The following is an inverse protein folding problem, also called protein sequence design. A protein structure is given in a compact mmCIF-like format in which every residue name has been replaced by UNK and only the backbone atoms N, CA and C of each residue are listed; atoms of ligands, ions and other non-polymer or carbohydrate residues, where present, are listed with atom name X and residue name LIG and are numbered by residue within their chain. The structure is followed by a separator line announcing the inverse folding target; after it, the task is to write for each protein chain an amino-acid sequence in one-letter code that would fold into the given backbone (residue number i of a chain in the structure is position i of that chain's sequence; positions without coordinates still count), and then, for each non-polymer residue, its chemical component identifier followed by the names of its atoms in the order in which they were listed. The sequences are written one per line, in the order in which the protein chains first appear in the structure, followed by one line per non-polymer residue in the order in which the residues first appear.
data_IF_233662443901
#
_entry.id   IF_233662443901
#
_cell.length_a   1.000
_cell.length_b   1.000
_cell.length_c   1.000
_cell.angle_alpha   90.00
_cell.angle_beta   90.00
_cell.angle_gamma   90.00
#
_symmetry.space_group_name_H-M   'P 1'
#
loop_
_entity.id
_entity.type
_entity.pdbx_description
1 polymer ?
#
# COMPACT_ATOMS: atom_id res chain seq x y z
N UNK A 1 32.60 -22.99 23.72
CA UNK A 1 33.06 -22.10 22.47
C UNK A 1 33.46 -20.64 22.44
N UNK A 2 34.56 -20.28 21.58
CA UNK A 2 34.76 -19.44 21.31
C UNK A 2 34.22 -18.13 21.21
N UNK A 3 34.79 -17.05 22.12
CA UNK A 3 33.43 -16.04 22.45
C UNK A 3 33.08 -15.83 20.96
N UNK A 4 34.09 -15.62 19.98
CA UNK A 4 34.41 -15.32 18.62
C UNK A 4 32.81 -15.91 17.79
N UNK A 5 32.84 -17.10 17.80
CA UNK A 5 32.11 -17.74 17.50
C UNK A 5 30.59 -17.40 18.06
N UNK A 6 30.36 -17.47 19.27
CA UNK A 6 29.25 -16.87 19.97
C UNK A 6 28.87 -15.33 19.26
N UNK A 7 29.49 -14.39 19.15
CA UNK A 7 29.08 -13.45 18.44
C UNK A 7 28.81 -13.51 17.65
N UNK A 8 29.64 -14.35 16.27
CA UNK A 8 29.27 -14.63 15.13
C UNK A 8 27.98 -15.17 14.57
N UNK A 9 27.24 -16.56 15.56
CA UNK A 9 25.83 -16.29 15.36
C UNK A 9 25.21 -15.84 15.67
N UNK A 10 25.07 -15.07 17.25
CA UNK A 10 24.68 -13.70 17.39
C UNK A 10 23.98 -13.02 16.31
N UNK A 11 25.06 -12.44 15.35
CA UNK A 11 25.26 -11.15 14.66
C UNK A 11 23.94 -11.99 13.35
N UNK A 12 24.68 -13.19 13.01
CA UNK A 12 23.76 -13.76 11.72
C UNK A 12 22.21 -13.87 12.48
N UNK A 13 22.16 -14.24 13.27
CA UNK A 13 20.77 -14.24 13.76
C UNK A 13 20.00 -12.95 14.01
N UNK A 14 20.39 -12.10 14.64
CA UNK A 14 19.77 -11.05 14.43
C UNK A 14 19.32 -10.24 13.19
N UNK A 15 20.81 -10.42 12.17
CA UNK A 15 20.62 -10.03 11.14
C UNK A 15 19.31 -10.75 10.14
N UNK A 16 19.06 -11.98 10.39
CA UNK A 16 18.08 -12.69 10.02
C UNK A 16 17.03 -12.39 10.63
N UNK A 17 16.37 -12.07 11.67
CA UNK A 17 15.67 -11.44 12.33
C UNK A 17 14.83 -10.47 11.36
N UNK A 18 16.27 -9.45 11.89
CA UNK A 18 16.15 -8.25 10.88
C UNK A 18 15.23 -8.00 9.50
N UNK A 19 15.82 -8.96 8.56
CA UNK A 19 15.40 -9.32 7.79
C UNK A 19 13.84 -9.61 7.31
N UNK A 20 13.62 -10.95 8.77
CA UNK A 20 11.99 -11.20 8.54
C UNK A 20 11.27 -10.27 8.88
N UNK A 21 11.56 -9.41 10.10
CA UNK A 21 10.70 -8.34 10.52
C UNK A 21 10.17 -7.17 9.69
N UNK A 22 11.30 -6.74 8.53
CA UNK A 22 11.84 -5.62 7.92
C UNK A 22 10.18 -5.22 6.99
N UNK A 23 9.47 -6.35 6.39
CA UNK A 23 8.48 -6.27 5.72
C UNK A 23 6.93 -5.70 6.57
N UNK A 24 7.36 -6.00 7.93
CA UNK A 24 5.91 -5.61 8.87
C UNK A 24 6.18 -4.03 8.93
N UNK A 25 7.47 -3.67 9.52
CA UNK A 25 7.58 -3.08 9.96
C UNK A 25 7.86 -1.82 8.89
N UNK A 26 7.86 -1.45 7.75
CA UNK A 26 7.95 -0.97 6.29
C UNK A 26 6.46 -1.02 6.81
N UNK A 27 5.80 -1.59 6.65
CA UNK A 27 4.27 -1.09 5.70
C UNK A 27 3.49 -0.48 7.07
N UNK A 28 4.19 -0.64 8.56
CA UNK A 28 3.54 -0.12 9.64
C UNK A 28 4.27 0.92 8.89
N UNK A 29 5.29 1.27 8.88
CA UNK A 29 5.72 3.04 8.36
C UNK A 29 5.02 3.78 7.62
N UNK A 30 4.76 2.80 6.05
CA UNK A 30 4.21 3.33 4.85
C UNK A 30 2.66 3.88 5.51
N UNK A 31 1.92 2.83 5.96
CA UNK A 31 0.58 3.44 6.42
C UNK A 31 0.30 4.83 7.45
N UNK A 32 1.57 4.57 8.27
CA UNK A 32 1.29 5.71 9.11
C UNK A 32 1.77 6.72 8.19
N UNK A 33 2.62 6.69 7.48
CA UNK A 33 2.68 8.11 6.54
C UNK A 33 1.79 8.27 5.46
N UNK A 34 1.24 7.34 4.98
CA UNK A 34 -0.53 7.27 4.57
C UNK A 34 -1.41 8.54 4.84
N UNK A 35 -1.80 7.53 6.47
CA UNK A 35 -2.62 8.19 7.18
C UNK A 35 -2.07 9.56 7.59
N UNK A 36 -1.06 10.63 7.59
CA UNK A 36 -0.26 11.43 8.09
C UNK A 36 -0.77 12.34 6.66
N UNK A 37 -0.63 12.13 5.16
CA UNK A 37 -0.56 12.71 4.49
C UNK A 37 -2.10 12.80 4.09
N UNK A 38 -3.29 11.86 4.15
CA UNK A 38 -4.72 11.83 4.04
C UNK A 38 -4.77 13.27 5.30
N UNK A 39 -4.25 13.01 6.62
CA UNK A 39 -4.95 14.22 7.47
C UNK A 39 -4.36 15.39 7.26
N UNK A 40 -3.03 15.46 6.64
CA UNK A 40 -2.76 16.84 6.12
C UNK A 40 -3.55 17.69 4.75
N UNK A 41 -4.35 16.52 3.88
CA UNK A 41 -5.24 17.03 2.32
C UNK A 41 -6.40 17.37 3.39
N UNK A 42 -7.07 16.70 4.43
CA UNK A 42 -8.29 16.66 5.23
C UNK A 42 -8.46 18.32 5.65
N UNK A 43 -7.11 18.67 6.53
CA UNK A 43 -6.97 19.81 7.05
C UNK A 43 -6.71 21.23 6.16
N UNK A 44 -6.21 20.65 4.94
CA UNK A 44 -6.44 21.56 4.30
C UNK A 44 -7.37 21.86 3.18
N UNK A 45 -8.34 20.72 3.01
CA UNK A 45 -9.39 20.92 2.27
C UNK A 45 -10.50 21.80 3.27
N UNK A 46 -10.34 21.44 4.88
CA UNK A 46 -11.03 22.16 6.00
C UNK A 46 -10.75 23.37 5.96
N UNK A 47 -9.66 24.14 5.70
CA UNK A 47 -9.11 25.54 5.82
C UNK A 47 -9.57 26.17 4.75
N UNK A 48 -9.88 25.68 3.36
CA UNK A 48 -10.75 26.16 1.92
C UNK A 48 -11.88 26.86 2.35
N UNK A 49 -12.47 27.67 2.36
CA UNK A 49 -13.77 28.87 2.16
C UNK A 49 -14.67 27.95 0.75
N UNK A 50 -15.65 27.83 0.52
CA UNK A 50 -16.71 27.28 -0.45
C UNK A 50 -16.28 27.91 -1.62
N UNK A 51 -15.83 29.24 -1.85
CA UNK A 51 -15.14 30.11 -2.91
C UNK A 51 -14.39 29.30 -4.17
N UNK A 52 -13.72 28.89 -3.04
CA UNK A 52 -12.26 28.38 -3.40
C UNK A 52 -12.16 26.77 -3.81
N UNK A 53 -13.23 26.37 -2.59
CA UNK A 53 -13.32 24.89 -2.98
C UNK A 53 -14.10 25.12 -4.98
N UNK A 54 -14.87 25.67 -4.66
CA UNK A 54 -16.01 25.67 -6.21
C UNK A 54 -14.93 26.09 -7.21
N UNK A 55 -14.00 27.25 -6.65
CA UNK A 55 -12.86 27.46 -7.93
C UNK A 55 -12.42 26.18 -8.23
N UNK A 56 -11.62 25.55 -7.71
CA UNK A 56 -10.72 24.50 -7.83
C UNK A 56 -11.56 23.52 -8.50
N UNK A 57 -13.03 22.94 -8.08
CA UNK A 57 -13.44 22.02 -8.93
C UNK A 57 -13.93 22.88 -9.95
N UNK A 58 -14.05 24.05 -10.39
CA UNK A 58 -14.45 24.51 -11.99
C UNK A 58 -13.21 24.83 -12.43
N UNK A 59 -11.99 24.81 -12.44
CA UNK A 59 -10.35 24.85 -12.93
C UNK A 59 -10.35 22.97 -12.98
N UNK A 60 -10.67 22.44 -12.51
CA UNK A 60 -10.61 20.87 -12.45
C UNK A 60 -11.38 20.72 -14.05
N UNK A 61 -12.80 21.10 -13.65
CA UNK A 61 -13.77 20.34 -14.70
C UNK A 61 -13.37 20.90 -16.20
N UNK A 62 -12.92 22.02 -15.90
CA UNK A 62 -12.42 22.42 -17.38
C UNK A 62 -11.24 21.81 -17.92
N UNK A 63 -10.39 21.35 -17.07
CA UNK A 63 -9.17 20.36 -17.52
C UNK A 63 -9.85 19.14 -18.31
N UNK A 64 -10.75 18.55 -17.34
CA UNK A 64 -11.17 17.03 -18.05
C UNK A 64 -12.09 17.73 -19.36
N UNK A 65 -12.87 18.44 -19.64
CA UNK A 65 -13.72 19.32 -20.62
C UNK A 65 -12.74 19.19 -22.14
N UNK A 66 -11.38 20.19 -21.65
CA UNK A 66 -10.56 20.19 -22.36
C UNK A 66 -9.17 19.20 -22.85
N UNK A 67 -9.32 17.85 -21.97
CA UNK A 67 -8.55 17.15 -22.35
C UNK A 67 -9.63 15.79 -23.39
N UNK A 68 -11.01 16.67 -23.04
CA UNK A 68 -12.12 15.29 -23.38
C UNK A 68 -11.95 15.81 -25.38
N UNK A 69 -11.70 17.15 -25.47
CA UNK A 69 -12.05 17.98 -26.38
C UNK A 69 -10.66 17.46 -27.59
N UNK A 70 -9.33 17.91 -26.61
CA UNK A 70 -8.18 17.14 -27.09
C UNK A 70 -7.74 15.59 -27.43
N UNK A 71 -8.49 14.61 -27.10
CA UNK A 71 -8.77 13.04 -27.14
C UNK A 71 -9.73 13.23 -28.46
N UNK A 72 -11.03 14.14 -28.63
CA UNK A 72 -11.48 14.07 -29.53
C UNK A 72 -10.45 14.52 -31.10
N UNK A 73 -10.09 15.73 -31.12
CA UNK A 73 -9.16 16.32 -31.96
C UNK A 73 -7.94 15.89 -32.18
N UNK A 74 -7.17 14.85 -31.55
CA UNK A 74 -5.97 14.33 -31.53
C UNK A 74 -6.26 13.07 -32.18
N UNK A 75 -7.36 12.47 -32.11
CA UNK A 75 -8.36 11.66 -33.60
C UNK A 75 -8.15 12.23 -35.04
N UNK A 76 -7.66 13.96 -34.85
CA UNK A 76 -7.27 14.52 -36.14
C UNK A 76 -5.93 15.12 -36.14
N UNK A 77 -5.44 15.42 -34.92
CA UNK A 77 -4.30 15.99 -34.97
C UNK A 77 -3.33 16.46 -33.60
N UNK A 78 -2.26 16.09 -33.42
CA UNK A 78 -1.38 15.98 -32.46
C UNK A 78 -0.94 17.52 -32.07
N UNK A 79 -0.66 17.97 -30.31
CA UNK A 79 0.09 18.66 -29.91
C UNK A 79 -0.97 19.72 -29.34
N UNK A 80 -0.68 19.64 -27.96
CA UNK A 80 -0.18 20.61 -26.94
C UNK A 80 -0.90 20.49 -25.30
N UNK A 81 -0.02 19.75 -24.84
CA UNK A 81 -0.48 19.05 -23.24
C UNK A 81 -0.65 19.80 -22.37
N UNK A 82 -1.85 20.44 -22.15
CA UNK A 82 -1.97 21.05 -20.38
C UNK A 82 -1.41 20.38 -19.52
N UNK A 83 -0.44 21.18 -18.76
CA UNK A 83 -0.22 20.82 -17.36
C UNK A 83 -0.77 21.12 -16.39
N UNK A 84 -1.51 20.04 -15.38
CA UNK A 84 -2.36 19.51 -15.13
C UNK A 84 -1.72 20.14 -13.19
N UNK A 85 -0.20 20.56 -13.29
CA UNK A 85 -0.03 20.35 -12.05
C UNK A 85 0.01 21.46 -11.19
N UNK A 86 -0.65 22.75 -11.53
CA UNK A 86 -0.93 23.82 -11.31
C UNK A 86 -2.64 24.06 -10.74
N UNK A 87 -3.35 23.20 -11.11
CA UNK A 87 -4.62 23.04 -11.28
C UNK A 87 -5.24 23.19 -9.61
N UNK A 88 -5.07 22.85 -8.79
CA UNK A 88 -5.30 22.59 -7.53
C UNK A 88 -4.08 22.83 -6.44
N UNK A 89 -3.89 23.61 -5.83
CA UNK A 89 -3.28 23.88 -4.89
C UNK A 89 -3.49 23.42 -3.35
N UNK A 90 -3.51 22.13 -3.23
CA UNK A 90 -3.95 21.34 -1.81
C UNK A 90 -3.10 20.60 -1.29
N UNK A 91 -1.52 21.05 -1.94
CA UNK A 91 -0.57 20.40 -1.09
C UNK A 91 -0.04 18.90 -2.28
N UNK A 92 0.73 17.99 -1.38
CA UNK A 92 1.28 17.25 -2.05
C UNK A 92 0.67 16.26 -2.50
N UNK A 93 -0.85 16.07 -2.31
CA UNK A 93 -1.94 15.12 -2.95
C UNK A 93 -3.02 15.58 -3.01
N UNK A 94 -3.65 15.19 -4.26
CA UNK A 94 -4.95 15.25 -4.70
C UNK A 94 -6.47 14.44 -4.20
N UNK A 95 -6.50 13.62 -3.36
CA UNK A 95 -7.36 13.26 -2.84
C UNK A 95 -6.87 11.96 -2.33
N UNK A 96 -7.88 10.92 -1.66
CA UNK A 96 -7.03 9.47 -1.42
C UNK A 96 -8.56 8.75 -1.81
N UNK A 97 -7.89 7.40 -1.98
CA UNK A 97 -8.40 6.67 -2.34
C UNK A 97 -9.22 5.24 -0.83
N UNK A 98 -9.81 4.60 -1.09
CA UNK A 98 -10.76 3.85 -0.21
C UNK A 98 -11.43 2.82 -0.53
N UNK A 99 -10.89 1.43 -0.61
CA UNK A 99 -11.29 0.35 -1.16
C UNK A 99 -11.68 -0.61 0.15
N UNK A 100 -12.43 -0.73 0.80
CA UNK A 100 -13.32 -1.33 1.88
C UNK A 100 -12.99 -2.76 1.85
N UNK A 101 -13.14 -3.47 1.07
CA UNK A 101 -13.11 -5.32 0.22
C UNK A 101 -11.70 -5.19 1.01
N UNK A 102 -10.58 -4.69 0.63
CA UNK A 102 -9.22 -4.82 0.54
C UNK A 102 -8.13 -4.31 1.65
N UNK A 103 -9.34 -3.39 2.70
CA UNK A 103 -8.58 -2.28 3.60
C UNK A 103 -7.70 -2.06 3.17
N UNK A 104 -7.56 -0.84 1.91
CA UNK A 104 -6.86 0.12 1.17
C UNK A 104 -7.24 1.49 1.29
N UNK A 105 -6.69 2.39 1.91
CA UNK A 105 -6.35 4.04 2.43
C UNK A 105 -5.65 4.30 2.21
N UNK A 106 -5.38 5.15 0.97
CA UNK A 106 -4.41 5.82 0.28
C UNK A 106 -4.41 7.41 0.18
N UNK A 107 -3.23 7.80 0.17
CA UNK A 107 -3.41 8.68 -0.84
C UNK A 107 -3.15 9.32 -2.00
N UNK A 108 -4.14 9.97 -2.61
CA UNK A 108 -3.48 9.58 -4.11
C UNK A 108 -2.81 10.95 -4.53
N UNK A 109 -1.87 11.23 -5.40
CA UNK A 109 -0.78 12.44 -6.04
C UNK A 109 -0.70 12.54 -7.24
N UNK A 110 -0.18 13.05 -7.79
CA UNK A 110 -0.19 13.52 -9.23
C UNK A 110 1.28 12.78 -9.66
N UNK A 111 0.87 12.50 -11.13
CA UNK A 111 1.61 11.85 -11.56
C UNK A 111 1.91 10.02 -11.31
N UNK A 112 2.76 9.42 -12.09
CA UNK A 112 3.08 8.57 -12.00
C UNK A 112 4.71 7.94 -11.57
N UNK A 113 5.11 8.74 -11.50
CA UNK A 113 6.54 8.70 -11.49
C UNK A 113 7.34 7.96 -9.96
N UNK A 114 8.17 7.17 -9.88
CA UNK A 114 8.95 5.53 -9.11
C UNK A 114 8.73 6.36 -7.47
N UNK A 115 8.58 8.01 -7.12
CA UNK A 115 9.00 8.83 -5.77
C UNK A 115 7.28 8.48 -5.47
N UNK A 116 6.09 8.90 -6.34
CA UNK A 116 4.75 8.44 -6.34
C UNK A 116 4.08 7.66 -5.51
N UNK A 117 4.81 6.58 -6.31
CA UNK A 117 4.28 4.96 -6.66
C UNK A 117 4.89 4.06 -4.74
N UNK A 118 5.76 4.86 -4.51
CA UNK A 118 6.29 4.29 -3.08
C UNK A 118 5.62 5.10 -1.94
N UNK A 119 5.09 6.24 -2.41
CA UNK A 119 4.30 6.31 -1.31
C UNK A 119 2.75 6.50 -1.04
N UNK A 120 2.20 6.23 -2.24
CA UNK A 120 0.41 5.82 -2.22
C UNK A 120 0.50 5.59 -4.16
N UNK A 121 -0.81 6.06 -4.16
CA UNK A 121 -1.43 6.13 -5.63
C UNK A 121 -1.01 7.13 -6.56
N UNK A 122 -0.67 6.73 -7.48
CA UNK A 122 -0.47 8.23 -8.64
C UNK A 122 -1.38 8.20 -9.18
N UNK A 123 -2.32 9.32 -9.94
CA UNK A 123 -2.52 9.74 -11.08
C UNK A 123 -2.03 9.89 -12.45
N UNK A 124 -2.92 9.32 -13.05
CA UNK A 124 -2.06 9.00 -14.52
C UNK A 124 -2.69 10.26 -15.10
N UNK A 125 -1.28 11.47 -15.89
CA UNK A 125 -2.06 12.82 -15.79
C UNK A 125 -2.54 13.28 -17.41
N UNK A 126 -2.11 11.86 -18.19
CA UNK A 126 -3.35 11.87 -19.48
C UNK A 126 -4.29 10.93 -19.62
N UNK A 127 -4.83 10.87 -18.25
CA UNK A 127 -6.38 10.44 -17.37
C UNK A 127 -7.13 11.92 -17.08
N UNK A 128 -8.45 11.89 -16.91
CA UNK A 128 -9.22 12.72 -16.35
C UNK A 128 -8.78 12.88 -15.01
N UNK A 129 -9.11 14.21 -14.16
CA UNK A 129 -8.67 14.26 -13.00
C UNK A 129 -10.16 13.42 -12.31
N UNK A 130 -9.48 13.16 -10.99
CA UNK A 130 -10.66 12.48 -10.61
C UNK A 130 -11.95 12.74 -9.63
N UNK A 131 -12.47 13.60 -10.15
CA UNK A 131 -13.56 14.55 -9.78
C UNK A 131 -14.92 13.50 -10.44
N UNK A 132 -14.74 13.06 -11.01
CA UNK A 132 -16.00 12.31 -11.85
C UNK A 132 -16.52 13.63 -12.95
N UNK A 133 -17.64 13.07 -13.36
CA UNK A 133 -18.35 13.88 -14.58
C UNK A 133 -18.73 13.08 -15.21
N UNK A 134 -19.56 13.37 -16.60
CA UNK A 134 -20.13 12.67 -18.19
C UNK A 134 -19.02 12.83 -19.05
N UNK A 135 -18.29 11.88 -19.45
CA UNK A 135 -17.26 11.79 -20.52
C UNK A 135 -16.25 12.06 -20.02
N UNK A 136 -16.21 11.44 -18.77
CA UNK A 136 -14.66 11.22 -17.69
C UNK A 136 -14.13 9.85 -17.57
N UNK A 137 -12.81 9.70 -17.43
CA UNK A 137 -12.29 8.44 -16.81
C UNK A 137 -10.93 8.61 -16.36
N UNK A 138 -10.86 8.34 -15.02
CA UNK A 138 -9.44 8.86 -14.42
C UNK A 138 -8.76 7.54 -13.94
N UNK A 139 -7.34 7.49 -14.12
CA UNK A 139 -6.83 6.19 -14.16
C UNK A 139 -6.15 6.39 -12.80
N UNK A 140 -6.09 5.28 -11.56
CA UNK A 140 -5.15 5.52 -10.27
C UNK A 140 -3.99 4.25 -10.37
N UNK A 141 -3.08 4.48 -10.57
CA UNK A 141 -2.00 3.30 -10.68
C UNK A 141 -1.66 3.23 -8.54
N UNK A 142 -0.81 2.07 -8.56
CA UNK A 142 -0.34 1.60 -7.32
C UNK A 142 0.73 0.20 -7.78
N UNK A 143 1.79 0.20 -6.77
CA UNK A 143 2.42 -0.75 -6.68
C UNK A 143 1.73 -1.95 -6.74
N UNK A 144 2.17 -3.15 -7.00
CA UNK A 144 1.51 -4.65 -6.13
C UNK A 144 3.14 -5.41 -5.86
N UNK A 145 3.58 -5.39 -4.10
CA UNK A 145 4.21 -6.65 -4.20
C UNK A 145 5.05 -5.81 -3.68
N UNK A 146 5.19 -4.55 -3.71
CA UNK A 146 6.51 -3.79 -2.62
C UNK A 146 6.73 -4.39 -1.52
N UNK A 147 8.01 -4.51 -0.98
CA UNK A 147 8.11 -5.40 0.63
C UNK A 147 8.05 -4.15 1.48
N UNK A 148 7.85 -2.94 0.88
CA UNK A 148 7.55 -1.94 1.57
C UNK A 148 6.82 -1.36 2.03
N UNK A 149 5.49 -1.90 1.45
CA UNK A 149 4.43 -1.45 1.95
C UNK A 149 2.98 -2.29 0.53
N UNK A 150 1.82 -2.47 1.61
CA UNK A 150 0.84 -3.43 0.54
C UNK A 150 0.23 -2.69 -0.74
N UNK A 151 -0.19 -1.34 -1.02
CA UNK A 151 -0.63 -0.39 -1.78
C UNK A 151 -1.67 -1.31 -2.48
N UNK A 152 -1.47 -1.27 -3.72
CA UNK A 152 -2.58 -1.96 -4.91
C UNK A 152 -2.24 -3.75 -4.62
N UNK A 153 -1.62 -4.24 -3.68
CA UNK A 153 -1.14 -5.65 -3.91
C UNK A 153 -2.17 -7.11 -3.64
N UNK A 154 -3.43 -6.55 -3.45
CA UNK A 154 -4.56 -7.11 -3.36
C UNK A 154 -5.53 -7.06 -4.24
N UNK A 155 -5.61 -5.66 -5.20
CA UNK A 155 -6.36 -5.12 -6.39
C UNK A 155 -6.81 -6.65 -7.22
N UNK A 156 -6.48 -7.63 -6.88
CA UNK A 156 -7.25 -8.74 -7.82
C UNK A 156 -8.16 -9.66 -7.38
N UNK A 157 -8.22 -8.91 -5.71
CA UNK A 157 -8.99 -9.84 -4.93
C UNK A 157 -10.34 -9.32 -5.09
N UNK A 158 -10.94 -7.90 -5.69
CA UNK A 158 -11.85 -7.23 -6.29
C UNK A 158 -12.34 -7.88 -7.54
N UNK A 159 -14.18 -8.06 -7.14
CA UNK A 159 -15.33 -8.61 -8.05
C UNK A 159 -16.54 -7.70 -8.56
N UNK A 160 -16.74 -7.86 -9.62
CA UNK A 160 -17.50 -7.39 -10.48
C UNK A 160 -18.94 -7.09 -9.17
N UNK A 161 -19.29 -5.87 -8.96
CA UNK A 161 -19.98 -5.19 -7.99
C UNK A 161 -19.64 -4.69 -6.96
N UNK A 162 -18.07 -5.03 -6.52
CA UNK A 162 -17.63 -4.63 -5.16
C UNK A 162 -17.65 -2.53 -5.56
N UNK A 163 -17.43 -1.67 -4.91
CA UNK A 163 -17.77 -0.40 -4.40
C UNK A 163 -16.08 -0.05 -4.12
N UNK A 164 -15.39 1.20 -4.59
CA UNK A 164 -14.07 2.04 -4.32
C UNK A 164 -15.07 3.37 -3.83
N UNK A 165 -14.26 4.05 -3.11
CA UNK A 165 -14.38 5.30 -2.98
C UNK A 165 -13.47 6.11 -3.29
N UNK A 166 -13.63 7.40 -4.13
CA UNK A 166 -12.54 8.82 -4.13
C UNK A 166 -13.36 10.01 -3.01
N UNK A 167 -12.05 10.33 -2.14
CA UNK A 167 -12.20 11.29 -1.38
C UNK A 167 -11.70 12.45 -2.47
N UNK A 168 -12.37 13.67 -3.13
CA UNK A 168 -11.39 14.76 -3.35
C UNK A 168 -12.39 16.26 -3.16
N UNK A 169 -11.42 16.69 -3.03
CA UNK A 169 -11.83 17.76 -2.00
C UNK A 169 -13.05 17.53 -1.14
N UNK A 170 -14.32 18.37 -1.26
CA UNK A 170 -15.36 18.26 -0.37
C UNK A 170 -16.46 17.11 -0.76
N UNK A 171 -15.98 15.93 -1.81
CA UNK A 171 -16.81 15.22 -2.52
C UNK A 171 -16.38 13.82 -2.30
N UNK A 172 -17.31 12.76 -1.85
CA UNK A 172 -17.01 11.25 -2.00
C UNK A 172 -17.24 10.81 -3.39
N UNK A 173 -16.83 10.35 -4.04
CA UNK A 173 -17.36 9.43 -5.34
C UNK A 173 -16.85 8.16 -5.60
N UNK A 174 -18.36 7.19 -5.71
CA UNK A 174 -18.79 6.14 -5.84
C UNK A 174 -18.47 5.44 -7.11
N UNK A 175 -17.75 4.63 -6.86
CA UNK A 175 -17.04 3.53 -8.22
C UNK A 175 -17.82 2.06 -7.93
N UNK A 176 -18.84 1.34 -8.66
CA UNK A 176 -18.98 -0.01 -8.45
C UNK A 176 -18.24 -0.57 -9.47
N UNK A 177 -17.45 -1.25 -9.73
CA UNK A 177 -16.95 -2.25 -10.37
C UNK A 177 -17.40 -2.73 -11.46
N UNK A 178 -16.92 -2.76 -12.64
CA UNK A 178 -18.13 -3.33 -13.72
C UNK A 178 -17.04 -4.16 -14.94
N UNK A 179 -15.67 -3.85 -14.54
CA UNK A 179 -15.01 -4.41 -15.63
C UNK A 179 -13.57 -4.83 -14.75
N UNK A 180 -13.02 -6.21 -15.41
CA UNK A 180 -12.05 -6.43 -14.68
C UNK A 180 -11.12 -7.08 -15.52
N UNK A 181 -9.90 -6.49 -16.31
CA UNK A 181 -9.43 -7.17 -17.18
C UNK A 181 -7.83 -7.67 -16.93
N UNK A 182 -6.89 -8.35 -17.53
CA UNK A 182 -5.23 -8.33 -17.54
C UNK A 182 -5.35 -8.19 -19.22
N UNK A 183 -3.97 -6.80 -19.17
CA UNK A 183 -3.90 -6.23 -20.95
C UNK A 183 -2.22 -6.54 -20.28
N UNK A 184 -1.88 -6.14 -21.75
CA UNK A 184 -0.44 -6.28 -22.13
C UNK A 184 -0.20 -4.62 -21.40
N UNK A 185 1.05 -4.36 -21.00
CA UNK A 185 1.62 -2.60 -20.92
C UNK A 185 1.18 -1.34 -22.05
N UNK A 186 1.53 -1.70 -22.82
CA UNK A 186 1.55 -1.46 -24.04
C UNK A 186 -0.47 -1.08 -24.90
N UNK A 187 -1.31 -1.81 -24.20
CA UNK A 187 -2.66 -1.74 -24.85
C UNK A 187 -3.55 -1.09 -23.34
N UNK A 188 -3.96 0.18 -23.81
CA UNK A 188 -4.50 1.36 -23.39
C UNK A 188 -5.92 1.34 -24.24
N UNK A 189 -6.53 0.72 -24.44
CA UNK A 189 -8.00 0.78 -25.03
C UNK A 189 -8.99 1.13 -24.11
N UNK A 190 -8.51 0.11 -22.78
CA UNK A 190 -9.40 0.19 -21.63
C UNK A 190 -9.64 1.26 -21.00
N UNK A 191 -8.29 2.07 -21.01
CA UNK A 191 -8.32 3.36 -19.95
C UNK A 191 -8.70 4.60 -20.62
N UNK A 192 -9.26 4.66 -22.34
CA UNK A 192 -9.48 5.87 -22.73
C UNK A 192 -11.19 6.24 -22.06
N UNK A 193 -11.52 7.70 -22.66
CA UNK A 193 -12.55 8.21 -21.71
C UNK A 193 -13.37 7.77 -23.10
N UNK A 194 -14.78 7.89 -22.37
CA UNK A 194 -16.21 6.86 -22.89
C UNK A 194 -17.25 7.77 -23.30
N UNK A 195 -17.72 8.40 -24.15
CA UNK A 195 -18.62 9.35 -24.08
C UNK A 195 -20.25 8.95 -23.15
N UNK A 196 -20.26 10.19 -22.29
CA UNK A 196 -21.39 9.55 -21.59
C UNK A 196 -21.34 8.97 -20.24
N UNK A 197 -19.57 8.27 -20.56
CA UNK A 197 -19.31 7.71 -19.04
C UNK A 197 -19.09 8.45 -17.89
N UNK A 198 -18.66 7.88 -16.66
CA UNK A 198 -18.23 8.81 -15.39
C UNK A 198 -17.53 7.43 -15.25
N UNK A 199 -16.03 7.12 -15.36
CA UNK A 199 -15.06 5.80 -15.39
C UNK A 199 -14.46 5.99 -14.02
N UNK A 200 -13.84 5.62 -13.72
CA UNK A 200 -12.47 5.32 -12.25
C UNK A 200 -11.73 3.71 -12.51
N UNK A 201 -10.09 3.61 -13.42
CA UNK A 201 -9.84 2.02 -13.55
C UNK A 201 -8.62 2.70 -12.25
N UNK A 202 -8.08 1.32 -11.82
CA UNK A 202 -7.67 1.13 -10.79
C UNK A 202 -6.48 0.30 -11.66
N UNK A 203 -5.07 0.47 -11.77
CA UNK A 203 -4.20 -0.04 -12.10
C UNK A 203 -3.36 -0.83 -11.19
N UNK A 204 -2.82 -1.91 -11.50
CA UNK A 204 -1.67 -2.84 -10.87
C UNK A 204 -0.85 -3.58 -11.76
N UNK A 205 0.30 -4.14 -11.24
CA UNK A 205 1.15 -5.08 -12.11
C UNK A 205 0.75 -6.50 -12.08
N UNK A 206 0.69 -7.21 -12.90
CA UNK A 206 0.40 -8.70 -12.48
C UNK A 206 1.47 -9.55 -13.73
N UNK A 207 1.15 -10.95 -13.51
CA UNK A 207 0.88 -11.57 -12.03
C UNK A 207 1.84 -11.03 -10.83
N UNK A 208 2.01 -11.56 -9.74
CA UNK A 208 2.70 -10.88 -8.80
C UNK A 208 4.43 -11.22 -8.91
N UNK A 209 5.30 -10.08 -8.24
CA UNK A 209 6.32 -10.51 -8.62
C UNK A 209 6.73 -10.86 -10.25
N UNK A 210 6.05 -10.84 -11.06
CA UNK A 210 6.83 -10.99 -12.44
C UNK A 210 6.05 -10.05 -13.02
N UNK A 211 5.22 -9.52 -13.01
CA UNK A 211 4.83 -7.53 -13.49
C UNK A 211 4.71 -7.31 -14.98
N UNK A 212 4.54 -8.54 -15.68
CA UNK A 212 4.64 -8.59 -17.69
C UNK A 212 3.55 -8.14 -18.05
N UNK A 213 2.36 -7.81 -17.09
CA UNK A 213 0.85 -7.49 -17.92
C UNK A 213 0.47 -6.53 -16.57
N UNK A 214 -0.97 -5.92 -16.77
CA UNK A 214 -1.71 -4.98 -15.95
C UNK A 214 -2.91 -5.36 -15.52
N UNK A 215 -3.03 -5.49 -14.30
CA UNK A 215 -4.64 -5.74 -14.00
C UNK A 215 -5.06 -4.39 -13.84
N UNK A 216 -6.50 -4.05 -14.43
CA UNK A 216 -7.27 -3.09 -14.75
C UNK A 216 -8.48 -3.31 -13.98
N UNK A 217 -8.98 -2.70 -13.06
CA UNK A 217 -9.88 -3.00 -12.41
C UNK A 217 -10.69 -1.66 -12.42
N UNK A 218 -11.80 -1.01 -12.77
CA UNK A 218 -12.59 -0.40 -14.09
C UNK A 218 -13.95 -0.21 -12.92
N UNK A 219 -14.07 0.82 -12.40
CA UNK A 219 -15.82 1.34 -11.87
C UNK A 219 -16.37 2.02 -12.34
N UNK A 220 -18.11 1.60 -12.96
CA UNK A 220 -18.31 3.01 -13.38
C UNK A 220 -18.98 3.57 -12.12
N UNK A 221 -19.64 5.08 -11.84
CA UNK A 221 -19.82 5.86 -10.81
C UNK A 221 -21.11 5.50 -10.55
N UNK A 222 -21.43 5.80 -8.83
CA UNK A 222 -22.52 4.99 -8.60
C UNK A 222 -23.32 6.25 -7.95
N UNK A 223 -24.36 6.17 -6.73
CA UNK A 223 -24.50 6.97 -6.03
C UNK A 223 -23.78 6.33 -4.79
N UNK A 224 -23.32 7.61 -3.98
CA UNK A 224 -22.67 7.02 -2.62
C UNK A 224 -23.58 7.21 -1.34
N UNK A 225 -23.72 6.29 -0.47
CA UNK A 225 -24.06 6.04 -0.11
C UNK A 225 -23.86 6.18 1.68
N UNK A 226 -24.13 6.91 2.16
CA UNK A 226 -22.92 7.07 3.62
C UNK A 226 -23.07 5.94 4.74
N UNK A 227 -21.95 5.81 5.07
CA UNK A 227 -22.18 4.73 5.78
C UNK A 227 -22.86 4.19 7.45
N UNK A 228 -23.62 5.84 7.73
CA UNK A 228 -24.93 5.72 8.47
C UNK A 228 -26.16 5.38 7.90
N UNK A 229 -26.10 5.79 6.99
CA UNK A 229 -27.76 4.98 6.42
C UNK A 229 -27.60 3.45 5.66
N UNK A 230 -26.43 3.13 6.02
CA UNK A 230 -26.47 1.95 5.61
C UNK A 230 -26.35 0.99 7.20
N UNK A 231 -27.70 0.65 7.46
CA UNK A 231 -28.12 -0.36 8.96
C UNK A 231 -27.39 -1.75 9.58
N UNK A 232 -26.82 -1.33 10.63
CA UNK A 232 -26.01 -1.64 11.91
C UNK A 232 -25.20 -2.88 11.29
N UNK A 233 -25.24 -3.15 10.18
CA UNK A 233 -24.09 -4.11 9.60
C UNK A 233 -23.11 -3.90 8.95
N UNK A 234 -22.72 -2.32 9.13
CA UNK A 234 -21.72 -1.79 8.42
C UNK A 234 -21.16 -0.62 9.23
N UNK A 235 -21.22 -1.04 10.83
CA UNK A 235 -20.44 -0.09 11.52
C UNK A 235 -19.12 -0.56 11.23
N UNK A 236 -18.16 -0.67 10.74
CA UNK A 236 -17.32 -1.54 10.76
C UNK A 236 -15.80 -0.52 10.53
N UNK A 237 -16.09 0.85 9.89
CA UNK A 237 -15.01 1.50 9.48
C UNK A 237 -14.98 2.41 11.07
N UNK A 238 -15.36 2.92 11.76
CA UNK A 238 -14.97 3.03 12.80
C UNK A 238 -14.27 2.31 14.15
N UNK A 239 -14.25 1.38 13.36
CA UNK A 239 -13.31 -0.04 14.27
C UNK A 239 -11.94 0.06 13.64
N UNK A 240 -11.54 0.28 11.87
CA UNK A 240 -11.15 0.35 11.83
C UNK A 240 -8.83 0.99 12.20
N UNK A 241 -9.16 2.16 12.94
CA UNK A 241 -8.34 2.64 13.47
C UNK A 241 -8.32 1.63 15.03
N UNK A 242 -9.33 1.37 15.52
CA UNK A 242 -9.10 0.03 16.48
C UNK A 242 -8.56 -1.08 16.07
N UNK A 243 -8.88 -1.25 14.77
CA UNK A 243 -8.59 -2.74 14.40
C UNK A 243 -7.32 -2.79 14.03
N UNK A 244 -6.43 -1.94 13.53
CA UNK A 244 -4.66 -1.76 13.66
C UNK A 244 -4.25 -2.47 15.50
N UNK A 245 -4.51 -1.20 15.78
CA UNK A 245 -3.88 -1.68 17.16
C UNK A 245 -4.09 -2.54 17.75
N UNK A 246 -5.62 -3.49 17.33
CA UNK A 246 -6.35 -4.91 18.16
C UNK A 246 -5.17 -5.58 17.19
N UNK A 247 -4.97 -5.79 15.90
CA UNK A 247 -3.85 -6.66 15.19
C UNK A 247 -2.58 -6.30 15.61
N UNK A 248 -2.19 -5.56 16.13
CA UNK A 248 -0.64 -5.45 16.77
C UNK A 248 -0.93 -6.05 18.01
N UNK A 249 -1.69 -5.79 19.08
CA UNK A 249 -2.49 -6.55 20.24
C UNK A 249 -2.51 -8.39 19.96
N UNK A 250 -2.77 -8.49 18.85
CA UNK A 250 -3.22 -9.98 18.54
C UNK A 250 -1.65 -10.77 18.29
N UNK A 251 -1.13 -9.71 17.50
CA UNK A 251 0.29 -10.92 17.14
C UNK A 251 1.00 -10.33 17.97
N UNK A 252 1.36 -9.55 18.65
CA UNK A 252 2.32 -8.86 19.85
C UNK A 252 2.56 -10.46 20.77
N UNK A 253 1.75 -11.14 21.89
CA UNK A 253 1.56 -12.43 22.18
C UNK A 253 2.29 -13.29 21.80
N UNK A 254 2.20 -13.41 20.14
CA UNK A 254 2.77 -14.84 19.04
C UNK A 254 4.35 -14.39 18.78
N UNK A 255 4.64 -13.37 18.47
CA UNK A 255 5.91 -12.62 18.70
C UNK A 255 6.95 -12.49 20.02
N UNK A 256 6.37 -12.17 21.82
CA UNK A 256 6.85 -12.61 22.19
C UNK A 256 7.04 -14.32 22.98
N UNK A 257 6.07 -15.22 22.13
CA UNK A 257 6.35 -16.76 22.34
C UNK A 257 6.68 -17.32 21.61
N UNK A 258 7.25 -16.75 20.10
CA UNK A 258 8.31 -17.13 19.01
C UNK A 258 9.73 -16.80 19.58
N UNK A 259 9.92 -15.90 20.14
CA UNK A 259 11.30 -14.98 20.50
C UNK A 259 11.11 -15.73 22.41
N UNK A 260 10.76 -16.34 22.89
CA UNK A 260 11.06 -16.71 24.33
C UNK A 260 11.22 -18.50 23.63
N UNK A 261 10.29 -19.00 22.82
CA UNK A 261 10.60 -20.60 22.01
C UNK A 261 12.42 -20.25 22.00
N UNK A 262 13.35 -19.58 21.14
CA UNK A 262 13.92 -19.08 20.27
C UNK A 262 15.26 -19.27 21.38
N UNK A 263 14.83 -18.58 22.21
CA UNK A 263 15.80 -18.18 23.51
C UNK A 263 15.82 -19.20 24.30
N UNK A 264 14.68 -20.15 24.10
CA UNK A 264 15.03 -21.81 25.36
C UNK A 264 15.29 -22.57 24.63
N UNK A 265 15.33 -22.79 22.87
CA UNK A 265 16.33 -23.73 21.99
C UNK A 265 17.45 -23.42 22.36
N UNK A 266 18.29 -22.04 22.18
CA UNK A 266 19.68 -21.40 22.17
C UNK A 266 20.65 -21.75 23.36
N UNK A 267 19.19 -21.48 24.86
CA UNK A 267 19.66 -21.31 25.40
C UNK A 267 19.90 -23.46 26.21
N UNK A 268 19.52 -24.03 25.46
CA UNK A 268 19.45 -25.38 25.91
C UNK A 268 20.27 -26.20 24.49
N UNK A 269 21.05 -25.53 24.04
CA UNK A 269 21.99 -26.02 22.84
C UNK A 269 23.32 -25.21 23.51
N UNK A 270 23.23 -23.87 24.18
CA UNK A 270 24.47 -23.08 24.88
C UNK A 270 24.50 -24.70 26.35
N UNK A 271 23.56 -25.07 26.66
CA UNK A 271 24.00 -25.92 28.34
C UNK A 271 24.35 -27.36 28.06
N UNK A 272 23.86 -27.81 26.84
CA UNK A 272 24.37 -29.14 26.23
C UNK A 272 25.89 -28.39 25.84
N UNK A 273 26.15 -27.85 24.71
CA UNK A 273 27.99 -27.26 24.59
C UNK A 273 28.73 -27.38 25.89
N UNK A 274 28.19 -26.86 27.06
CA UNK A 274 28.79 -26.18 28.16
C UNK A 274 29.18 -27.50 29.21
N UNK A 275 28.02 -28.48 29.51
CA UNK A 275 28.32 -29.60 29.93
C UNK A 275 28.98 -30.55 28.88
N UNK A 276 28.87 -30.55 27.72
CA UNK A 276 29.95 -31.79 26.87
C UNK A 276 31.45 -31.37 26.73
N UNK A 277 32.06 -29.70 27.30
CA UNK A 277 33.34 -29.32 27.46
C UNK A 277 33.20 -29.70 28.90
N UNK A 278 32.67 -29.68 29.99
CA UNK A 278 33.43 -29.95 30.95
C UNK A 278 33.30 -31.67 30.98
N UNK A 279 32.78 -32.70 30.60
CA UNK A 279 32.69 -33.83 30.36
C UNK A 279 34.49 -33.92 29.65
N UNK A 280 34.70 -33.75 28.75
CA UNK A 280 36.03 -33.57 28.23
C UNK A 280 37.16 -33.24 29.03
N UNK A 281 36.82 -32.48 29.85
CA UNK A 281 37.62 -31.42 30.11
C UNK A 281 38.20 -32.84 31.82
N UNK A 282 37.41 -33.37 32.40
CA UNK A 282 37.41 -34.63 33.13
C UNK A 282 38.02 -35.86 32.83
N UNK A 283 37.80 -35.84 31.70
CA UNK A 283 38.29 -37.18 30.72
C UNK A 283 39.75 -36.62 30.55
N UNK A 284 40.25 -35.75 30.35
CA UNK A 284 42.20 -35.03 29.90
C UNK A 284 42.44 -35.22 31.30
N UNK A 285 42.03 -34.49 32.26
CA UNK A 285 42.18 -34.62 33.83
C UNK A 285 42.74 -35.83 34.01
N UNK A 286 41.89 -36.77 34.05
CA UNK A 286 41.46 -38.29 34.76
C UNK A 286 42.89 -39.00 33.85
N UNK A 287 43.17 -38.57 32.37
CA UNK A 287 44.26 -39.29 31.51
C UNK A 287 45.54 -38.64 32.11
N UNK A 288 45.56 -37.26 32.27
CA UNK A 288 47.21 -36.79 32.91
C UNK A 288 47.58 -37.36 34.19
N UNK A 289 46.21 -37.34 35.15
CA UNK A 289 46.51 -38.09 36.36
C UNK A 289 47.32 -39.56 36.58
N UNK A 290 46.31 -40.15 35.47
CA UNK A 290 46.59 -41.81 35.04
C UNK A 290 48.54 -41.99 34.76
N UNK A 291 49.08 -41.01 34.08
CA UNK A 291 49.80 -40.94 33.13
C UNK A 291 50.88 -40.27 34.54
N UNK A 292 51.14 -39.71 35.04
CA UNK A 292 51.51 -39.20 36.45
C UNK A 292 51.85 -40.74 37.66
N UNK A 293 50.88 -41.28 37.84
CA UNK A 293 51.11 -42.56 38.62
C UNK A 293 51.88 -43.97 37.78
N UNK A 294 52.05 -43.77 36.09
CA UNK A 294 52.94 -45.05 35.85
C UNK A 294 54.21 -44.93 35.78
N UNK A 295 54.59 -43.53 36.12
CA UNK A 295 56.47 -42.90 36.04
C UNK A 295 56.80 -42.99 37.77
#
# INVERSE_FOLDING_TARGET
MDKKRAWFIAILFFSGLCLTLYPFVSNLIAQSHASQAIAAYDEQVAEMDQEQIDAAKEAVRKYNEQLNAAVEASAMQGEDGISYLDLVDVGESIGFIEIPKIDVYLPIYSGTNEDVLQKGVGHLAESSYPIGGTSTHSVLTGHRGLPSAVLFTDLDKLEEGDVFYLHVLDEVLAYKVDQIKVVLPEETQDIGIVEGKDYCTLVTCTPYAINTHRLLVRGERTEYIPPEELTEQNAVHEVQSQTITKRIVDVWPWLIVSLLIVAGVEGSIFLLIVKRQRSRGDVREKRKKGKRRKL
#
